data_IF_745810319792
#
_entry.id   IF_745810319792
#
_cell.length_a   1.000
_cell.length_b   1.000
_cell.length_c   1.000
_cell.angle_alpha   90.00
_cell.angle_beta   90.00
_cell.angle_gamma   90.00
#
_symmetry.space_group_name_H-M   'P 1'
#
loop_
_entity.id
_entity.type
_entity.pdbx_description
1 polymer ?
#
# COMPACT_ATOMS: atom_id res chain seq x y z
N UNK A 1 -11.34 11.55 4.58
CA UNK A 1 -10.57 11.74 3.81
C UNK A 1 -11.17 12.08 2.39
N UNK A 2 -10.34 12.81 1.57
CA UNK A 2 -11.22 13.18 0.05
C UNK A 2 -9.94 12.40 -0.99
N UNK A 3 -10.76 11.96 -1.97
CA UNK A 3 -10.52 11.72 -2.87
C UNK A 3 -11.14 12.22 -4.19
N UNK A 4 -10.26 12.41 -5.35
CA UNK A 4 -10.62 13.02 -6.63
C UNK A 4 -10.56 12.03 -7.61
N UNK A 5 -11.21 12.54 -8.56
CA UNK A 5 -11.24 12.26 -10.18
C UNK A 5 -12.23 10.45 -9.92
N UNK A 6 -12.99 10.58 -11.46
CA UNK A 6 -13.73 9.80 -11.74
C UNK A 6 -13.26 7.89 -11.55
N UNK A 7 -12.43 7.43 -12.27
CA UNK A 7 -11.76 6.08 -11.52
C UNK A 7 -11.50 6.08 -10.20
N UNK A 8 -11.05 6.45 -9.22
CA UNK A 8 -10.42 6.17 -8.12
C UNK A 8 -11.69 6.74 -7.30
N UNK A 9 -12.84 7.14 -6.88
CA UNK A 9 -13.92 7.51 -6.91
C UNK A 9 -15.12 5.85 -6.98
N UNK A 10 -15.38 5.77 -8.21
CA UNK A 10 -15.60 4.46 -8.53
C UNK A 10 -15.09 3.13 -7.97
N UNK A 11 -13.60 3.26 -7.79
CA UNK A 11 -12.97 1.79 -7.15
C UNK A 11 -13.64 1.86 -5.53
N UNK A 12 -13.20 3.71 -5.56
CA UNK A 12 -13.40 3.59 -3.51
C UNK A 12 -15.03 2.81 -3.23
N UNK A 13 -16.01 3.53 -4.25
CA UNK A 13 -17.33 2.83 -3.80
C UNK A 13 -17.87 1.33 -4.64
N UNK A 14 -16.83 0.78 -4.65
CA UNK A 14 -17.13 -0.55 -4.62
C UNK A 14 -16.31 -1.36 -3.80
N UNK A 15 -15.57 -0.93 -3.50
CA UNK A 15 -14.11 -1.37 -2.54
C UNK A 15 -14.77 -1.88 -1.17
N UNK A 16 -15.10 -3.00 -0.60
CA UNK A 16 -15.75 -3.70 0.35
C UNK A 16 -15.75 -2.88 2.03
N UNK A 17 -14.18 -2.55 2.02
CA UNK A 17 -13.60 -1.97 3.06
C UNK A 17 -13.94 -0.52 3.18
N UNK A 18 -13.96 0.40 1.92
CA UNK A 18 -14.50 1.61 2.04
C UNK A 18 -15.83 2.46 2.52
N UNK A 19 -15.64 3.06 3.27
CA UNK A 19 -17.27 4.10 3.51
C UNK A 19 -17.15 5.03 3.08
N UNK A 20 -17.93 5.40 1.74
CA UNK A 20 -18.40 6.70 1.20
C UNK A 20 -19.34 7.39 1.64
N UNK A 21 -18.90 8.43 2.74
CA UNK A 21 -20.09 8.84 3.39
C UNK A 21 -20.84 10.13 1.83
N UNK A 22 -20.11 11.06 1.22
CA UNK A 22 -20.97 11.57 0.24
C UNK A 22 -19.89 11.97 -0.84
N UNK A 23 -20.89 11.77 -2.03
CA UNK A 23 -20.25 12.30 -3.33
C UNK A 23 -20.44 14.22 -3.59
N UNK A 24 -19.79 14.47 -3.96
CA UNK A 24 -20.02 15.96 -4.60
C UNK A 24 -19.62 16.10 -6.19
N UNK A 25 -20.38 15.62 -7.15
CA UNK A 25 -20.29 16.09 -8.68
C UNK A 25 -20.97 17.77 -8.86
N UNK A 26 -19.98 17.64 -10.24
CA UNK A 26 -19.90 19.32 -10.84
C UNK A 26 -21.54 19.36 -12.00
N UNK A 27 -22.34 19.97 -11.36
CA UNK A 27 -23.19 20.00 -11.63
C UNK A 27 -23.52 20.24 -13.00
N UNK A 28 -22.25 20.95 -14.25
CA UNK A 28 -21.94 21.10 -15.38
C UNK A 28 -21.62 19.83 -15.86
N UNK A 29 -20.91 19.36 -15.35
CA UNK A 29 -20.09 17.92 -15.59
C UNK A 29 -21.31 16.71 -16.23
N UNK A 30 -20.76 16.10 -17.33
CA UNK A 30 -21.66 15.22 -18.05
C UNK A 30 -20.73 13.67 -18.81
N UNK A 31 -21.25 12.76 -18.99
CA UNK A 31 -20.86 11.76 -19.59
C UNK A 31 -20.88 10.22 -19.16
N UNK A 32 -20.62 9.14 -19.53
CA UNK A 32 -20.96 7.85 -19.03
C UNK A 32 -20.21 7.05 -17.81
N UNK A 33 -18.97 8.06 -18.21
CA UNK A 33 -18.19 7.54 -16.54
C UNK A 33 -19.00 8.11 -15.27
N UNK A 34 -20.02 9.34 -15.35
CA UNK A 34 -20.49 9.89 -14.30
C UNK A 34 -21.15 9.54 -13.66
N UNK A 35 -22.39 9.15 -15.05
CA UNK A 35 -23.64 8.26 -14.62
C UNK A 35 -23.55 7.13 -13.87
N UNK A 36 -22.75 6.21 -14.81
CA UNK A 36 -22.34 5.22 -14.01
C UNK A 36 -21.64 5.37 -12.26
N UNK A 37 -21.03 6.45 -12.01
CA UNK A 37 -20.22 6.65 -10.92
C UNK A 37 -21.90 7.29 -9.88
N UNK A 38 -22.19 7.74 -10.50
CA UNK A 38 -23.76 8.18 -9.66
C UNK A 38 -24.60 6.73 -9.48
N UNK A 39 -24.92 5.92 -10.81
CA UNK A 39 -25.80 4.93 -10.67
C UNK A 39 -25.26 3.80 -9.30
N UNK A 40 -24.13 4.07 -9.34
CA UNK A 40 -23.19 3.05 -8.22
C UNK A 40 -23.62 3.97 -6.66
N UNK A 41 -23.24 4.80 -6.56
CA UNK A 41 -23.31 5.59 -5.42
C UNK A 41 -24.96 5.40 -4.72
N UNK A 42 -26.39 5.65 -6.13
CA UNK A 42 -27.31 5.83 -5.73
C UNK A 42 -27.66 4.29 -5.04
N UNK A 43 -27.03 3.57 -5.84
CA UNK A 43 -27.65 1.82 -5.35
C UNK A 43 -26.72 1.20 -4.24
N UNK A 44 -25.48 1.89 -3.76
CA UNK A 44 -24.82 1.99 -2.28
C UNK A 44 -26.19 2.79 -1.28
N UNK A 45 -26.94 3.53 -1.59
CA UNK A 45 -27.43 4.90 -0.63
C UNK A 45 -26.41 5.76 -0.20
N UNK A 46 -25.35 6.14 -1.28
CA UNK A 46 -24.58 6.67 -0.60
C UNK A 46 -25.11 8.41 -1.15
N UNK A 47 -25.09 9.47 -0.67
CA UNK A 47 -25.85 10.66 -0.70
C UNK A 47 -24.94 11.51 -1.78
N UNK A 48 -25.38 11.72 -2.98
CA UNK A 48 -24.94 12.52 -4.24
C UNK A 48 -25.13 14.02 -4.07
N UNK A 49 -24.36 14.84 -3.84
CA UNK A 49 -24.64 16.70 -3.76
C UNK A 49 -24.05 16.66 -5.40
N UNK A 50 -25.25 17.76 -5.53
CA UNK A 50 -24.41 18.58 -6.96
C UNK A 50 -24.24 19.83 -6.63
N UNK A 51 -22.80 19.85 -7.56
CA UNK A 51 -21.96 21.72 -6.90
C UNK A 51 -21.48 22.48 -7.86
N UNK A 52 -21.32 23.63 -8.08
CA UNK A 52 -20.63 24.03 -8.78
C UNK A 52 -18.89 23.80 -8.79
N UNK A 53 -18.48 23.32 -10.23
CA UNK A 53 -17.24 23.43 -9.96
C UNK A 53 -16.03 24.32 -9.57
N UNK A 54 -16.12 25.67 -8.92
CA UNK A 54 -15.56 26.03 -8.16
C UNK A 54 -15.46 25.68 -7.19
N UNK A 55 -16.88 24.72 -6.23
CA UNK A 55 -16.56 24.26 -4.90
C UNK A 55 -16.06 22.40 -4.87
N UNK A 56 -15.62 22.29 -5.43
CA UNK A 56 -15.42 20.83 -5.94
C UNK A 56 -13.63 21.54 -5.91
N UNK A 57 -12.99 22.77 -7.26
CA UNK A 57 -11.82 23.02 -6.47
C UNK A 57 -11.69 23.37 -5.50
N UNK A 58 -12.14 24.17 -4.37
CA UNK A 58 -11.89 24.19 -3.00
C UNK A 58 -11.83 22.82 -1.86
N UNK A 59 -12.88 21.57 -2.44
CA UNK A 59 -13.12 20.69 -1.66
C UNK A 59 -11.62 20.02 -2.17
N UNK A 60 -11.44 19.75 -3.49
CA UNK A 60 -10.15 18.97 -4.16
C UNK A 60 -8.70 19.48 -3.39
N UNK A 61 -8.80 20.82 -3.27
CA UNK A 61 -7.34 21.63 -2.77
C UNK A 61 -6.09 22.00 -3.54
N UNK A 62 -5.23 21.24 -3.51
CA UNK A 62 -4.40 21.18 -4.83
C UNK A 62 -4.80 20.36 -5.72
N UNK A 63 -5.40 19.59 -5.64
CA UNK A 63 -5.89 18.26 -7.07
C UNK A 63 -6.94 18.76 -7.09
N UNK A 64 -6.57 19.72 -8.78
CA UNK A 64 -7.16 20.30 -9.78
C UNK A 64 -7.98 19.31 -10.83
N UNK A 65 -7.09 18.35 -10.66
CA UNK A 65 -7.69 16.73 -11.61
C UNK A 65 -9.07 16.05 -11.07
N UNK A 66 -9.98 16.84 -10.58
CA UNK A 66 -10.93 15.97 -10.03
C UNK A 66 -11.73 15.37 -10.88
N UNK A 67 -11.76 15.75 -12.02
CA UNK A 67 -12.48 15.31 -13.33
C UNK A 67 -14.23 15.51 -13.19
N UNK A 68 -14.79 16.64 -12.22
CA UNK A 68 -16.05 16.91 -12.10
C UNK A 68 -16.83 15.64 -10.67
N UNK A 69 -16.06 15.28 -10.00
CA UNK A 69 -16.12 14.55 -9.02
C UNK A 69 -15.36 14.50 -7.76
N UNK A 70 -16.12 14.55 -6.46
CA UNK A 70 -15.03 14.33 -5.15
C UNK A 70 -16.16 13.98 -4.31
N UNK A 71 -15.14 12.71 -3.90
CA UNK A 71 -15.91 11.90 -2.42
C UNK A 71 -15.41 12.28 -1.21
N UNK A 72 -16.01 12.15 -0.11
CA UNK A 72 -15.41 12.01 1.28
C UNK A 72 -15.75 10.45 1.45
N UNK A 73 -14.65 10.04 2.20
CA UNK A 73 -15.10 8.78 2.39
C UNK A 73 -13.86 8.46 4.34
N UNK A 74 -14.26 7.52 4.63
CA UNK A 74 -13.79 7.16 5.92
C UNK A 74 -12.44 6.34 5.58
N UNK A 75 -11.01 5.92 5.85
CA UNK A 75 -10.60 5.21 5.25
C UNK A 75 -10.42 3.98 6.39
N UNK A 76 -10.45 2.75 6.24
CA UNK A 76 -10.08 2.03 7.58
C UNK A 76 -9.06 1.82 8.34
N UNK A 77 -9.20 2.02 9.46
CA UNK A 77 -7.69 2.23 10.20
C UNK A 77 -6.63 1.28 10.18
N UNK A 78 -5.65 1.16 10.29
CA UNK A 78 -4.64 0.23 10.14
C UNK A 78 -4.77 -0.32 11.38
N UNK A 79 -4.34 -1.62 10.71
CA UNK A 79 -4.07 -2.53 12.05
C UNK A 79 -2.99 -2.74 13.00
N UNK A 80 -2.95 -2.66 14.14
CA UNK A 80 -1.82 -2.85 15.04
C UNK A 80 -1.18 -4.07 14.97
N UNK A 81 0.14 -3.79 14.89
CA UNK A 81 1.33 -5.31 14.12
C UNK A 81 0.71 -6.26 15.72
N UNK A 82 0.59 -5.72 16.79
CA UNK A 82 0.75 -7.17 17.81
C UNK A 82 -0.74 -7.90 17.86
N UNK A 83 -1.84 -7.20 17.30
CA UNK A 83 -3.02 -7.72 16.58
C UNK A 83 -3.24 -8.58 15.58
N UNK A 84 -2.30 -8.05 14.23
CA UNK A 84 -2.57 -8.70 13.59
C UNK A 84 -1.51 -9.51 13.55
N UNK A 85 -0.45 -9.80 14.52
CA UNK A 85 0.23 -11.00 14.71
C UNK A 85 -0.32 -12.37 15.20
N UNK A 86 -1.34 -11.28 16.63
CA UNK A 86 -1.72 -12.47 17.46
C UNK A 86 -3.50 -13.50 16.60
N UNK A 87 -3.63 -12.44 15.85
CA UNK A 87 -4.58 -13.56 14.39
C UNK A 87 -4.06 -14.27 13.77
N UNK A 88 -2.35 -14.52 13.67
CA UNK A 88 -2.11 -15.71 12.93
C UNK A 88 -1.43 -16.46 13.71
N UNK A 89 -1.45 -16.60 15.30
CA UNK A 89 -1.24 -17.72 16.01
C UNK A 89 -1.22 -18.50 15.39
N UNK A 90 -0.86 -19.62 15.56
CA UNK A 90 -1.30 -21.18 15.45
C UNK A 90 -1.83 -21.59 13.92
N UNK A 91 -1.30 -20.35 13.10
CA UNK A 91 -1.82 -21.05 11.31
C UNK A 91 -0.68 -21.93 10.90
N UNK A 92 -0.50 -22.82 10.32
CA UNK A 92 0.19 -23.31 9.19
C UNK A 92 0.74 -22.98 8.15
N UNK A 93 0.17 -21.80 7.16
CA UNK A 93 0.27 -21.26 6.29
C UNK A 93 1.31 -19.99 6.05
N UNK A 94 1.99 -20.18 5.17
CA UNK A 94 3.49 -19.19 4.54
C UNK A 94 2.39 -17.82 5.01
N UNK A 95 3.36 -16.65 5.95
CA UNK A 95 2.83 -15.45 5.84
C UNK A 95 3.67 -14.26 5.40
N UNK A 96 3.88 -13.67 4.73
CA UNK A 96 4.55 -12.61 3.98
C UNK A 96 3.91 -11.11 4.12
N UNK A 97 4.77 -10.21 5.07
CA UNK A 97 4.74 -9.20 4.82
C UNK A 97 6.07 -8.39 4.36
N UNK A 98 5.14 -7.01 3.83
CA UNK A 98 6.34 -5.84 3.66
C UNK A 98 6.24 -5.11 4.83
N UNK A 99 7.94 -4.52 4.93
CA UNK A 99 8.13 -3.77 5.85
C UNK A 99 8.89 -2.17 5.28
N UNK A 100 8.18 -1.23 5.61
CA UNK A 100 8.51 0.14 4.94
C UNK A 100 9.39 0.88 5.79
N UNK A 101 10.70 0.69 5.39
CA UNK A 101 12.12 1.24 6.27
C UNK A 101 12.23 2.68 5.87
N UNK A 102 11.55 4.03 6.27
CA UNK A 102 12.04 5.22 5.68
C UNK A 102 11.48 5.31 4.04
N UNK A 103 10.51 4.75 3.56
CA UNK A 103 9.98 5.03 2.40
C UNK A 103 9.55 6.50 2.53
N UNK A 104 9.55 7.73 2.04
CA UNK A 104 8.62 8.66 2.38
C UNK A 104 8.08 9.48 1.10
N UNK A 105 8.33 9.08 0.21
CA UNK A 105 7.46 9.28 -0.86
C UNK A 105 6.01 8.99 -0.85
N UNK A 106 4.90 9.57 -0.91
CA UNK A 106 3.99 8.55 -0.76
C UNK A 106 3.20 8.48 -2.42
N UNK A 107 3.94 8.47 -3.16
CA UNK A 107 3.28 7.93 -4.31
C UNK A 107 3.65 6.45 -4.67
N UNK A 108 5.31 5.93 -4.34
CA UNK A 108 5.72 4.96 -3.95
C UNK A 108 5.31 3.99 -3.26
N UNK A 109 4.79 4.58 -1.90
CA UNK A 109 3.94 3.97 -0.55
C UNK A 109 2.87 3.35 -1.29
N UNK A 110 1.97 4.31 -2.20
CA UNK A 110 0.29 3.85 -3.03
C UNK A 110 0.96 2.84 -3.67
N UNK A 111 2.18 3.18 -4.64
CA UNK A 111 2.21 2.25 -5.69
C UNK A 111 2.54 0.56 -5.30
N UNK A 112 3.68 0.24 -3.95
CA UNK A 112 3.79 -0.64 -2.78
C UNK A 112 2.66 -1.33 -2.81
N UNK A 113 1.76 -0.69 -2.24
CA UNK A 113 -0.15 -0.90 -1.34
C UNK A 113 -0.56 -1.71 -2.80
N UNK A 114 -0.74 -1.01 -4.09
CA UNK A 114 -1.50 -1.54 -4.83
C UNK A 114 -0.84 -2.82 -5.15
N UNK A 115 0.23 -2.98 -5.07
CA UNK A 115 1.35 -4.18 -6.34
C UNK A 115 0.90 -5.60 -4.94
N UNK A 116 1.35 -4.64 -3.70
CA UNK A 116 1.05 -5.73 -2.49
C UNK A 116 -0.47 -6.55 -2.55
N UNK A 117 -1.31 -5.44 -2.58
CA UNK A 117 -3.17 -6.12 -3.31
C UNK A 117 -3.03 -6.70 -4.04
N UNK A 118 -2.39 -6.40 -5.52
CA UNK A 118 -2.69 -7.21 -5.89
C UNK A 118 -1.93 -8.67 -6.61
N UNK A 119 -0.57 -8.69 -5.62
CA UNK A 119 -0.13 -10.22 -5.29
C UNK A 119 -0.76 -10.53 -4.26
N UNK A 120 -1.45 -10.31 -3.78
CA UNK A 120 -2.03 -11.35 -2.59
C UNK A 120 -0.86 -11.23 -1.44
N UNK A 121 -0.20 -10.26 -0.78
CA UNK A 121 0.45 -10.16 0.24
C UNK A 121 -0.17 -10.04 1.39
N UNK A 122 0.41 -11.13 2.64
CA UNK A 122 -0.75 -10.85 3.74
C UNK A 122 -0.83 -9.39 4.38
N UNK A 123 0.11 -8.45 4.51
CA UNK A 123 0.29 -7.21 4.67
C UNK A 123 1.07 -6.27 4.52
N UNK A 124 0.95 -5.22 4.87
CA UNK A 124 2.32 -3.84 4.31
C UNK A 124 2.14 -3.04 6.19
N UNK A 125 3.41 -3.32 6.47
CA UNK A 125 4.02 -2.61 7.96
C UNK A 125 4.45 -1.07 7.54
N UNK A 126 3.85 -0.58 8.03
CA UNK A 126 3.32 1.29 8.14
C UNK A 126 4.06 2.07 9.22
N UNK A 127 5.71 1.72 9.70
CA UNK A 127 5.78 2.21 10.61
C UNK A 127 5.53 3.67 10.55
N UNK A 128 4.93 4.53 11.49
CA UNK A 128 4.75 5.99 11.52
C UNK A 128 5.34 6.68 11.42
N UNK A 129 6.69 6.37 12.22
CA UNK A 129 8.19 7.43 12.14
C UNK A 129 8.76 7.24 10.82
N UNK A 130 9.03 7.87 9.99
CA UNK A 130 9.92 7.50 8.94
C UNK A 130 9.31 7.18 7.73
N UNK A 131 7.96 7.03 7.64
CA UNK A 131 7.19 6.42 6.37
C UNK A 131 6.16 7.62 6.17
N UNK A 132 5.93 7.84 4.50
CA UNK A 132 4.95 8.29 4.15
C UNK A 132 3.47 8.03 4.69
N UNK A 133 2.62 8.84 5.19
CA UNK A 133 1.26 8.36 5.65
C UNK A 133 0.42 8.35 4.56
N UNK A 134 -0.20 7.32 5.17
CA UNK A 134 -1.61 7.61 3.61
C UNK A 134 -2.08 8.61 3.25
N UNK A 135 -2.04 9.12 2.58
CA UNK A 135 -3.00 10.72 1.79
C UNK A 135 -3.41 10.52 0.77
N UNK A 136 -4.25 11.44 0.42
CA UNK A 136 -4.59 11.58 -0.96
C UNK A 136 -3.37 11.58 -2.39
N UNK A 137 -1.97 11.74 -2.39
CA UNK A 137 -0.88 10.99 -3.46
C UNK A 137 -1.07 9.74 -3.44
N UNK A 138 -0.99 9.26 -2.00
CA UNK A 138 -0.41 7.63 -1.88
C UNK A 138 -2.30 7.04 -2.37
N UNK A 139 -2.70 7.19 -1.92
CA UNK A 139 -4.58 6.90 -2.23
C UNK A 139 -4.56 6.89 -4.25
N UNK A 140 -4.21 8.17 -4.97
CA UNK A 140 -4.20 8.34 -6.34
C UNK A 140 -3.43 7.34 -6.61
N UNK A 141 -1.94 7.24 -6.21
CA UNK A 141 -0.68 6.34 -6.59
C UNK A 141 -1.48 4.66 -6.79
N UNK A 142 -2.11 4.41 -5.87
CA UNK A 142 -2.50 3.22 -5.33
C UNK A 142 -3.51 2.60 -6.29
N UNK A 143 -4.22 4.00 -7.36
CA UNK A 143 -5.43 3.25 -7.88
C UNK A 143 -6.45 2.70 -7.10
N UNK A 144 -7.03 2.89 -5.97
CA UNK A 144 -8.05 2.15 -5.35
C UNK A 144 -7.66 1.09 -4.78
N UNK A 145 -6.83 0.70 -4.96
CA UNK A 145 -6.26 -0.56 -4.31
C UNK A 145 -5.30 -0.99 -2.73
N UNK A 146 -5.16 0.53 -2.43
CA UNK A 146 -4.47 0.56 -1.14
C UNK A 146 -5.07 -0.13 -0.09
N UNK A 147 -6.37 -0.24 0.24
CA UNK A 147 -6.98 -1.09 1.08
C UNK A 147 -6.97 -2.84 0.43
N UNK A 148 -6.83 -3.04 -0.29
CA UNK A 148 -6.94 -4.52 -0.92
C UNK A 148 -5.59 -5.65 -0.12
N UNK A 149 -4.73 -4.81 0.60
CA UNK A 149 -3.90 -5.26 1.55
C UNK A 149 -4.42 -5.24 3.05
N UNK A 150 -3.85 -5.76 3.68
CA UNK A 150 -3.80 -5.70 5.09
C UNK A 150 -2.35 -4.59 5.68
N UNK A 151 -3.31 -2.95 6.11
CA UNK A 151 -2.52 -2.22 6.37
C UNK A 151 -2.29 -2.47 7.24
N UNK A 152 -0.80 -2.19 8.23
CA UNK A 152 -0.32 -2.66 9.51
C UNK A 152 0.08 -1.44 10.04
N UNK A 153 0.13 -1.52 11.21
CA UNK A 153 0.46 -0.15 11.81
C UNK A 153 1.34 -0.39 12.79
N UNK A 154 2.59 0.10 13.05
CA UNK A 154 3.92 0.03 13.80
C UNK A 154 4.33 1.46 13.85
N UNK A 155 4.93 1.78 15.39
CA UNK A 155 5.58 3.06 15.44
C UNK A 155 6.62 3.56 15.26
N UNK A 156 7.23 2.44 15.40
CA UNK A 156 9.19 2.64 14.53
C UNK A 156 9.30 1.25 13.56
N UNK A 157 10.38 1.33 12.71
CA UNK A 157 10.96 0.28 12.33
C UNK A 157 11.28 -0.39 12.92
N UNK A 158 11.94 -0.06 14.12
CA UNK A 158 12.76 -1.06 15.21
C UNK A 158 11.94 -1.65 15.66
N UNK A 159 10.75 -1.39 16.31
CA UNK A 159 9.68 -1.94 17.05
C UNK A 159 9.25 -2.75 16.10
N UNK A 160 8.35 -2.82 14.82
CA UNK A 160 8.27 -3.30 14.04
C UNK A 160 8.98 -4.94 13.39
N UNK A 161 10.69 -4.79 14.19
CA UNK A 161 11.10 -5.56 13.69
C UNK A 161 11.52 -6.37 14.71
N UNK A 162 11.46 -5.89 15.68
CA UNK A 162 11.42 -6.63 17.12
C UNK A 162 10.08 -7.80 17.31
N UNK A 163 9.21 -6.89 17.36
CA UNK A 163 7.87 -7.63 17.18
C UNK A 163 7.64 -8.50 16.38
N UNK A 164 8.31 -8.74 15.01
CA UNK A 164 8.05 -9.76 14.01
C UNK A 164 9.22 -10.85 14.47
N UNK A 165 10.29 -10.56 14.89
CA UNK A 165 11.56 -11.70 15.41
C UNK A 165 10.89 -12.10 16.34
N UNK A 166 10.30 -11.49 17.41
CA UNK A 166 9.39 -12.80 18.50
C UNK A 166 8.61 -13.59 17.83
N UNK A 167 8.15 -13.19 17.26
CA UNK A 167 6.88 -14.04 16.50
C UNK A 167 7.46 -15.27 15.25
N UNK A 168 8.90 -15.03 15.19
CA UNK A 168 9.45 -16.26 14.52
C UNK A 168 9.35 -15.72 13.27
N UNK A 169 9.46 -14.38 12.07
CA UNK A 169 9.22 -13.83 11.23
C UNK A 169 11.09 -14.06 10.95
N UNK A 170 11.09 -14.56 9.55
CA UNK A 170 12.74 -14.18 9.03
C UNK A 170 12.64 -13.04 8.61
N UNK A 171 13.91 -12.38 9.28
CA UNK A 171 14.07 -10.78 8.91
C UNK A 171 14.79 -10.79 7.65
N UNK A 172 14.00 -10.06 5.63
CA UNK A 172 14.83 -10.41 4.99
C UNK A 172 14.68 -8.87 4.67
N UNK A 173 15.78 -8.37 4.37
CA UNK A 173 16.12 -6.69 4.21
C UNK A 173 17.09 -6.41 2.84
N UNK A 174 16.38 -6.01 1.77
CA UNK A 174 16.37 -5.70 0.35
C UNK A 174 17.84 -4.65 0.62
N UNK A 175 18.89 -5.16 -0.27
CA UNK A 175 20.30 -4.68 -0.67
C UNK A 175 21.06 -5.21 -2.05
N UNK A 176 21.73 -4.73 -2.56
CA UNK A 176 22.31 -4.65 -3.91
C UNK A 176 23.62 -5.77 -3.53
N UNK A 177 23.69 -6.26 -1.83
CA UNK A 177 24.95 -7.14 -1.93
C UNK A 177 24.17 -8.59 -1.79
N UNK A 178 23.24 -8.53 -1.67
CA UNK A 178 22.23 -9.82 -1.00
C UNK A 178 22.27 -10.86 -1.93
N UNK A 179 21.82 -12.03 -1.36
CA UNK A 179 21.79 -13.16 -2.07
C UNK A 179 20.67 -12.91 -3.38
N UNK A 180 20.92 -13.66 -3.98
CA UNK A 180 19.63 -13.76 -5.20
C UNK A 180 18.11 -14.15 -5.13
N UNK A 181 17.48 -13.11 -4.80
CA UNK A 181 15.66 -13.41 -4.18
C UNK A 181 15.76 -14.88 -5.65
N UNK A 182 15.56 -14.72 -6.61
CA UNK A 182 15.45 -15.95 -7.31
C UNK A 182 15.88 -17.37 -7.08
N UNK A 183 16.79 -17.44 -6.45
CA UNK A 183 18.07 -18.67 -5.63
C UNK A 183 17.45 -18.55 -4.45
N UNK A 184 17.32 -17.93 -3.65
CA UNK A 184 16.49 -17.83 -1.93
C UNK A 184 15.42 -18.70 -2.01
N UNK A 185 15.91 -19.76 -0.71
CA UNK A 185 14.53 -19.82 -0.08
C UNK A 185 14.13 -19.19 1.19
N UNK A 186 13.25 -18.76 1.55
CA UNK A 186 13.23 -17.78 2.65
C UNK A 186 12.09 -18.84 3.48
N UNK A 187 12.02 -18.90 4.98
CA UNK A 187 11.06 -19.42 5.93
C UNK A 187 9.93 -19.51 5.60
N UNK A 188 8.56 -20.03 5.86
CA UNK A 188 7.39 -20.05 5.69
C UNK A 188 6.53 -18.50 6.31
N UNK A 189 7.59 -18.03 7.45
CA UNK A 189 7.10 -16.65 8.10
C UNK A 189 8.66 -15.58 7.46
N UNK A 190 7.77 -14.80 6.49
CA UNK A 190 8.97 -14.00 6.05
C UNK A 190 8.29 -12.71 6.24
N UNK A 191 9.08 -11.24 6.38
CA UNK A 191 8.94 -10.29 6.53
C UNK A 191 10.44 -9.78 5.49
N UNK A 192 9.54 -8.84 4.54
CA UNK A 192 10.83 -8.20 3.52
C UNK A 192 10.46 -7.19 3.61
N UNK A 193 11.70 -6.19 4.39
CA UNK A 193 12.20 -5.11 4.88
C UNK A 193 12.83 -4.30 3.44
N UNK A 194 11.80 -3.07 2.57
CA UNK A 194 12.08 -2.40 1.67
C UNK A 194 12.64 -0.67 2.01
N UNK A 195 14.17 -1.00 1.79
CA UNK A 195 14.57 0.59 2.28
C UNK A 195 14.43 1.73 1.42
N UNK A 196 14.32 2.95 1.95
CA UNK A 196 14.81 4.31 1.59
C UNK A 196 15.11 4.10 -0.11
N UNK A 197 14.83 5.08 -1.19
CA UNK A 197 15.14 5.15 -2.32
C UNK A 197 16.58 5.35 -2.43
N UNK A 198 17.34 6.05 -1.20
CA UNK A 198 18.47 7.17 -1.69
C UNK A 198 19.43 6.27 -0.69
N UNK A 199 19.14 5.92 0.67
CA UNK A 199 20.07 5.52 1.85
C UNK A 199 19.72 3.51 1.89
N UNK A 200 18.82 3.33 1.30
CA UNK A 200 18.61 2.22 1.52
C UNK A 200 17.96 1.38 2.88
N UNK A 201 18.38 0.64 3.06
CA UNK A 201 17.94 -0.22 4.88
C UNK A 201 18.03 0.67 5.37
N UNK A 202 18.45 1.68 6.82
CA UNK A 202 18.58 2.25 7.76
C UNK A 202 19.48 1.42 8.63
N UNK A 203 20.26 1.66 9.60
CA UNK A 203 21.62 1.47 10.30
C UNK A 203 20.76 0.30 10.87
N UNK A 204 19.60 0.39 11.78
CA UNK A 204 19.01 0.28 13.07
C UNK A 204 18.68 -0.99 12.21
N UNK A 205 17.80 -1.19 10.81
CA UNK A 205 17.44 -2.20 10.33
C UNK A 205 18.27 -3.36 9.48
N UNK A 206 19.84 -2.73 8.94
CA UNK A 206 20.37 -3.59 8.84
C UNK A 206 21.50 -4.26 9.71
N UNK A 207 21.54 -3.92 10.87
CA UNK A 207 22.28 -4.69 11.77
C UNK A 207 21.40 -5.82 12.39
N UNK A 208 19.95 -6.00 12.45
CA UNK A 208 18.92 -6.82 12.74
C UNK A 208 18.00 -7.47 11.72
N UNK A 209 18.63 -7.81 10.81
CA UNK A 209 18.27 -8.52 8.96
C UNK A 209 18.87 -9.81 9.29
N UNK A 210 17.95 -10.85 9.22
CA UNK A 210 18.75 -12.50 9.23
C UNK A 210 19.35 -12.21 8.08
N UNK A 211 19.42 -12.07 6.87
CA UNK A 211 19.82 -12.37 5.64
C UNK A 211 19.41 -10.65 4.67
N UNK A 212 20.19 -10.44 3.68
CA UNK A 212 20.09 -9.35 2.74
C UNK A 212 20.11 -10.36 1.29
N UNK A 213 19.32 -10.24 1.25
CA UNK A 213 18.54 -10.07 -0.68
C UNK A 213 18.90 -9.31 -1.64
N UNK A 214 18.92 -9.36 -2.82
CA UNK A 214 19.30 -8.38 -4.30
C UNK A 214 18.58 -9.25 -4.94
N UNK A 215 17.98 -7.88 -5.69
CA UNK A 215 17.69 -8.22 -7.32
C UNK A 215 18.48 -8.34 -8.42
N UNK A 216 18.66 -9.64 -9.33
CA UNK A 216 19.94 -9.65 -10.25
C UNK A 216 19.43 -8.10 -11.43
N UNK A 217 20.59 -7.57 -11.22
CA UNK A 217 20.41 -6.19 -11.82
C UNK A 217 21.88 -6.34 -12.94
N UNK A 218 21.53 -5.79 -14.29
CA UNK A 218 22.47 -5.85 -16.08
C UNK A 218 22.74 -4.57 -15.68
N UNK A 219 23.74 -4.69 -16.50
CA UNK A 219 24.10 -2.93 -17.72
C UNK A 219 24.61 -2.33 -16.81
N UNK A 220 25.14 -2.73 -15.07
CA UNK A 220 25.89 -1.50 -14.36
C UNK A 220 24.55 -0.90 -13.46
N UNK A 221 23.39 -1.30 -13.51
CA UNK A 221 22.10 -0.32 -12.99
C UNK A 221 22.51 -0.70 -11.37
N UNK A 222 22.72 -0.01 -10.26
CA UNK A 222 23.05 -0.33 -9.18
C UNK A 222 21.59 -0.64 -8.38
N UNK A 223 19.89 0.07 -8.45
CA UNK A 223 19.16 -0.01 -7.78
C UNK A 223 18.25 0.14 -8.28
N UNK A 224 16.82 -0.58 -8.40
CA UNK A 224 15.67 -0.19 -8.83
C UNK A 224 14.77 1.02 -7.86
N UNK A 225 13.84 1.79 -8.56
CA UNK A 225 12.87 2.77 -7.03
C UNK A 225 12.11 1.37 -6.26
N UNK A 226 12.14 1.80 -5.55
CA UNK A 226 11.12 0.93 -4.15
C UNK A 226 10.10 0.45 -4.29
N UNK A 227 9.03 0.93 -4.96
CA UNK A 227 7.95 0.45 -5.45
C UNK A 227 8.07 -0.85 -6.77
N UNK A 228 9.11 -0.30 -7.51
CA UNK A 228 9.50 -1.62 -8.99
C UNK A 228 10.25 -2.48 -7.96
N UNK A 229 11.28 -2.88 -7.24
CA UNK A 229 11.90 -3.78 -6.02
C UNK A 229 10.23 -4.59 -5.52
N UNK A 230 9.36 -3.83 -4.71
CA UNK A 230 8.24 -4.55 -4.02
C UNK A 230 7.85 -5.29 -5.36
N UNK A 231 7.77 -4.64 -6.19
CA UNK A 231 6.40 -5.16 -7.63
C UNK A 231 7.30 -6.73 -7.50
N UNK A 232 8.85 -6.81 -8.10
CA UNK A 232 9.52 -8.28 -7.96
C UNK A 232 9.58 -8.92 -7.06
N UNK A 233 9.27 -8.56 -5.69
CA UNK A 233 9.59 -9.41 -4.31
C UNK A 233 7.80 -9.60 -4.13
N UNK A 234 6.99 -9.08 -4.58
CA UNK A 234 6.14 -9.52 -3.98
C UNK A 234 4.92 -10.63 -5.30
N UNK A 235 5.58 -10.36 -6.74
CA UNK A 235 5.13 -11.10 -7.39
C UNK A 235 6.00 -12.60 -7.35
N UNK A 236 7.25 -13.02 -7.00
CA UNK A 236 8.14 -13.89 -6.82
C UNK A 236 7.43 -14.51 -5.18
N UNK A 237 7.01 -13.55 -4.47
CA UNK A 237 6.41 -14.55 -3.41
C UNK A 237 5.26 -15.14 -3.77
N UNK A 238 4.31 -14.91 -4.79
CA UNK A 238 3.01 -14.95 -4.99
C UNK A 238 3.06 -16.39 -6.02
N UNK A 239 4.65 -16.56 -7.00
CA UNK A 239 4.39 -17.37 -7.71
C UNK A 239 4.99 -18.31 -6.76
N UNK A 240 5.92 -18.44 -5.57
CA UNK A 240 6.23 -19.40 -4.68
C UNK A 240 5.26 -20.30 -4.41
N UNK A 241 4.10 -19.42 -3.78
CA UNK A 241 2.77 -20.09 -2.96
C UNK A 241 2.05 -20.91 -3.88
N UNK A 242 1.71 -20.27 -5.38
CA UNK A 242 1.41 -20.97 -6.49
C UNK A 242 2.12 -22.49 -6.82
N UNK A 243 2.88 -22.79 -6.12
CA UNK A 243 4.11 -23.94 -6.64
C UNK A 243 3.83 -24.57 -5.34
N UNK A 244 3.39 -24.43 -4.22
CA UNK A 244 3.41 -25.21 -3.08
C UNK A 244 2.33 -25.79 -2.97
#
# INVERSE_FOLDING_TARGET
MILVGRKPVLEALRHPRLDVERLVVDESSRGDGLDELVAVASQLGVPVERSSGRRLDALAGDDRQHQGVVAHFEPPSPVPLGEFLAGRTGRQWDTNVLVLDHVHNPANVGMILRTAGGAGTDGVILPRQGTASIGPVTVKAGAGMVWSTSLIDAATVEQALEELRDASFELLGLDAGGEDLFAMTPRSRAAWILGNETVGLCASSRAVVDRTVSLPLANGVESLNVAAAAAVVTYEIARRQQSS
#
